data_IF_980549974735
#
_entry.id   IF_980549974735
#
_cell.length_a   1.000
_cell.length_b   1.000
_cell.length_c   1.000
_cell.angle_alpha   90.00
_cell.angle_beta   90.00
_cell.angle_gamma   90.00
#
_symmetry.space_group_name_H-M   'P 1'
#
loop_
_entity.id
_entity.type
_entity.pdbx_description
1 polymer ?
#
# COMPACT_ATOMS: atom_id res chain seq x y z
N UNK A 1 -19.44 8.70 -3.88
CA UNK A 1 -18.15 9.00 -3.27
C UNK A 1 -17.63 8.63 -4.91
N UNK A 2 -16.06 8.99 -4.76
CA UNK A 2 -14.75 8.27 -5.70
C UNK A 2 -13.65 7.89 -5.18
N UNK A 3 -13.31 7.07 -5.25
CA UNK A 3 -12.06 6.25 -4.96
C UNK A 3 -11.36 6.00 -5.76
N UNK A 4 -9.86 6.15 -5.58
CA UNK A 4 -8.85 6.36 -6.22
C UNK A 4 -8.01 4.65 -6.22
N UNK A 5 -7.90 3.64 -7.11
CA UNK A 5 -7.39 2.68 -6.92
C UNK A 5 -5.89 2.31 -7.50
N UNK A 6 -4.95 2.12 -6.57
CA UNK A 6 -3.48 1.77 -7.12
C UNK A 6 -2.63 0.64 -6.97
N UNK A 7 -2.14 -0.37 -8.21
CA UNK A 7 -2.33 -1.84 -7.77
C UNK A 7 -0.50 -1.98 -7.39
N UNK A 8 -0.32 -2.58 -7.50
CA UNK A 8 1.41 -3.06 -6.94
C UNK A 8 1.95 -3.49 -8.65
N UNK A 9 2.85 -3.52 -7.95
CA UNK A 9 3.99 -3.65 -9.32
C UNK A 9 3.89 -4.73 -10.12
N UNK A 10 4.02 -5.44 -11.34
CA UNK A 10 3.61 -6.17 -11.87
C UNK A 10 2.14 -6.61 -12.07
N UNK A 11 1.64 -5.38 -11.92
CA UNK A 11 -0.37 -6.00 -12.07
C UNK A 11 -0.79 -4.99 -13.07
N UNK A 12 -2.13 -4.87 -12.78
CA UNK A 12 -2.82 -4.04 -13.54
C UNK A 12 -3.89 -3.41 -12.62
N UNK A 13 -4.63 -1.80 -13.10
CA UNK A 13 -5.39 -1.77 -12.24
C UNK A 13 -7.14 -2.86 -12.30
N UNK A 14 -6.89 -3.83 -13.45
CA UNK A 14 -7.77 -4.09 -13.82
C UNK A 14 -7.89 -5.56 -13.17
N UNK A 15 -6.56 -6.06 -12.94
CA UNK A 15 -5.68 -7.31 -11.94
C UNK A 15 -6.34 -6.73 -10.21
N UNK A 16 -6.05 -5.59 -10.21
CA UNK A 16 -6.28 -5.22 -9.01
C UNK A 16 -7.82 -5.23 -8.44
N UNK A 17 -8.81 -4.50 -9.25
CA UNK A 17 -10.09 -4.50 -9.44
C UNK A 17 -11.05 -5.99 -9.10
N UNK A 18 -10.29 -7.00 -9.61
CA UNK A 18 -10.58 -9.13 -9.28
C UNK A 18 -9.61 -8.92 -8.33
N UNK A 19 -8.70 -8.43 -7.52
CA UNK A 19 -8.20 -9.04 -6.35
C UNK A 19 -8.73 -8.40 -5.56
N UNK A 20 -9.45 -7.36 -5.09
CA UNK A 20 -10.69 -6.81 -4.20
C UNK A 20 -11.98 -7.13 -4.82
N UNK A 21 -12.54 -7.76 -5.00
CA UNK A 21 -13.65 -8.31 -6.04
C UNK A 21 -14.60 -8.52 -4.21
N UNK A 22 -14.04 -9.55 -3.55
CA UNK A 22 -14.74 -10.23 -2.96
C UNK A 22 -15.13 -9.26 -1.67
N UNK A 23 -14.40 -7.91 -0.88
CA UNK A 23 -14.81 -7.11 0.04
C UNK A 23 -15.37 -5.98 -0.68
N UNK A 24 -15.30 -5.76 -1.94
CA UNK A 24 -15.56 -4.65 -2.77
C UNK A 24 -17.28 -5.16 -3.00
N UNK A 25 -17.62 -6.54 -3.06
CA UNK A 25 -19.43 -6.93 -3.23
C UNK A 25 -19.94 -6.64 -1.69
N UNK A 26 -18.96 -6.44 -0.75
CA UNK A 26 -19.96 -6.14 0.48
C UNK A 26 -20.09 -4.44 0.99
N UNK A 27 -19.68 -3.77 -0.45
CA UNK A 27 -19.48 -2.16 -0.05
C UNK A 27 -20.61 -1.42 -1.01
N UNK A 28 -21.04 -0.33 -0.48
CA UNK A 28 -22.58 0.18 -1.18
C UNK A 28 -22.16 0.32 -2.77
N UNK A 29 -23.50 0.25 -3.61
CA UNK A 29 -23.30 0.47 -4.80
C UNK A 29 -22.97 1.41 -5.66
N UNK A 30 -23.02 2.50 -4.99
CA UNK A 30 -22.90 4.14 -5.29
C UNK A 30 -21.89 4.57 -5.28
N UNK A 31 -20.67 3.67 -4.63
CA UNK A 31 -19.04 4.26 -4.32
C UNK A 31 -18.59 3.91 -6.14
N UNK A 32 -17.85 5.06 -6.61
CA UNK A 32 -16.94 4.89 -7.88
C UNK A 32 -15.78 4.36 -7.72
N UNK A 33 -15.24 3.00 -8.16
CA UNK A 33 -13.86 2.99 -8.18
C UNK A 33 -12.96 3.28 -9.42
N UNK A 34 -12.14 4.11 -9.50
CA UNK A 34 -11.25 4.69 -10.69
C UNK A 34 -9.87 3.86 -10.51
N UNK A 35 -9.88 2.73 -11.49
CA UNK A 35 -8.66 1.71 -11.43
C UNK A 35 -7.47 2.41 -12.54
N UNK A 36 -6.67 2.94 -11.95
CA UNK A 36 -5.70 3.51 -13.00
C UNK A 36 -4.26 2.63 -13.15
N UNK A 37 -3.74 2.70 -14.36
CA UNK A 37 -2.79 1.40 -15.03
C UNK A 37 -1.07 2.71 -14.68
N UNK A 38 -0.33 2.39 -14.06
CA UNK A 38 0.69 2.49 -14.24
C UNK A 38 1.35 3.28 -15.21
N UNK A 39 2.27 4.03 -15.36
CA UNK A 39 2.68 5.18 -16.54
C UNK A 39 3.68 3.60 -17.32
N UNK A 40 4.67 2.47 -16.92
CA UNK A 40 5.67 1.88 -17.30
C UNK A 40 5.07 0.52 -17.29
N UNK A 41 4.86 0.00 -18.21
CA UNK A 41 5.20 -1.81 -18.99
C UNK A 41 5.91 -2.16 -18.12
N UNK A 42 5.59 -3.23 -16.89
CA UNK A 42 6.38 -4.45 -16.36
C UNK A 42 6.00 -5.74 -16.32
N UNK A 43 7.16 -6.59 -16.28
CA UNK A 43 7.01 -8.35 -15.65
C UNK A 43 5.86 -8.23 -14.85
N UNK A 44 5.32 -9.57 -14.75
CA UNK A 44 4.53 -9.75 -14.06
C UNK A 44 4.84 -10.22 -12.56
N UNK A 45 4.12 -9.58 -11.60
CA UNK A 45 4.34 -10.26 -10.09
C UNK A 45 4.42 -11.82 -9.97
N UNK A 46 5.05 -11.95 -9.03
CA UNK A 46 5.35 -13.26 -8.51
C UNK A 46 3.76 -14.26 -8.85
N UNK A 47 3.75 -15.49 -9.54
CA UNK A 47 2.06 -15.80 -9.16
C UNK A 47 0.73 -14.85 -10.17
N UNK A 48 0.92 -13.70 -10.65
CA UNK A 48 0.53 -12.97 -11.13
C UNK A 48 -0.04 -13.91 -12.48
N UNK A 49 1.08 -13.75 -12.95
CA UNK A 49 1.32 -14.78 -15.00
C UNK A 49 0.30 -16.04 -14.47
N UNK A 50 -0.25 -16.51 -13.83
CA UNK A 50 -0.56 -17.77 -13.50
C UNK A 50 -1.68 -17.69 -13.72
N UNK A 51 -2.36 -16.67 -13.24
CA UNK A 51 -3.85 -16.23 -13.11
C UNK A 51 -4.88 -15.42 -13.55
N UNK A 52 -3.64 -13.98 -14.58
CA UNK A 52 -3.81 -12.94 -15.14
C UNK A 52 -2.89 -12.85 -16.50
N UNK A 53 -3.75 -12.58 -17.49
CA UNK A 53 -2.70 -12.29 -18.80
C UNK A 53 -2.26 -10.88 -18.97
N UNK A 54 -1.02 -10.39 -19.48
CA UNK A 54 -0.87 -9.03 -19.90
C UNK A 54 -2.00 -8.26 -20.39
N UNK A 55 -1.33 -7.15 -20.40
CA UNK A 55 0.03 -6.06 -19.67
C UNK A 55 -0.42 -6.10 -18.34
N UNK A 56 1.00 -5.90 -17.74
CA UNK A 56 1.19 -6.11 -16.21
C UNK A 56 2.02 -4.28 -16.30
N UNK A 57 1.91 -3.54 -15.53
CA UNK A 57 2.48 -2.05 -14.93
C UNK A 57 3.35 -1.61 -13.57
N UNK A 58 3.84 -1.10 -13.38
CA UNK A 58 4.63 -0.06 -12.67
C UNK A 58 4.21 1.15 -12.40
N UNK A 59 4.63 1.43 -11.35
CA UNK A 59 4.67 3.40 -10.80
C UNK A 59 6.07 3.61 -11.83
N UNK A 60 7.09 3.43 -11.23
CA UNK A 60 8.21 3.48 -12.05
C UNK A 60 8.78 2.44 -12.11
N UNK A 61 10.15 2.30 -12.90
CA UNK A 61 11.26 1.71 -13.13
C UNK A 61 12.60 1.02 -12.27
N UNK A 62 12.90 3.01 -11.42
CA UNK A 62 13.86 2.37 -10.74
C UNK A 62 13.03 3.26 -9.29
N UNK A 63 13.81 2.64 -7.96
CA UNK A 63 13.52 2.93 -6.82
C UNK A 63 14.28 4.04 -6.04
N UNK A 64 14.25 5.03 -6.74
CA UNK A 64 15.28 6.29 -6.60
C UNK A 64 13.83 7.34 -6.08
N UNK A 65 14.13 8.22 -5.39
CA UNK A 65 13.00 9.69 -5.50
C UNK A 65 12.55 10.43 -6.29
N UNK A 66 13.89 10.67 -6.95
CA UNK A 66 13.66 11.20 -8.30
C UNK A 66 12.15 10.34 -9.17
N UNK A 67 12.17 9.59 -9.45
CA UNK A 67 11.54 8.45 -10.22
C UNK A 67 9.69 8.56 -9.17
N UNK A 68 9.58 8.22 -7.85
CA UNK A 68 8.61 8.79 -7.38
C UNK A 68 7.89 9.84 -7.21
N UNK A 69 8.93 11.28 -7.19
CA UNK A 69 8.14 12.61 -7.83
C UNK A 69 7.81 12.81 -8.76
N UNK A 70 8.40 12.22 -10.19
CA UNK A 70 8.13 12.46 -11.23
C UNK A 70 6.77 11.49 -11.82
N UNK A 71 6.74 10.20 -11.15
CA UNK A 71 5.05 9.70 -10.73
C UNK A 71 3.89 10.31 -10.18
N UNK A 72 4.56 11.01 -8.72
CA UNK A 72 3.47 11.72 -8.20
C UNK A 72 3.19 12.73 -9.21
N UNK A 73 4.26 13.61 -9.55
CA UNK A 73 3.53 14.70 -11.10
C UNK A 73 2.70 14.08 -11.73
N UNK A 74 2.72 12.78 -12.37
CA UNK A 74 2.07 12.48 -13.28
C UNK A 74 0.37 12.19 -12.55
N UNK A 75 0.31 11.60 -11.05
CA UNK A 75 -0.46 11.23 -9.97
C UNK A 75 -1.38 12.62 -10.17
N UNK A 76 -1.01 13.61 -9.96
CA UNK A 76 -1.51 15.04 -9.48
C UNK A 76 -2.38 15.27 -10.77
N UNK A 77 -1.57 15.14 -12.23
CA UNK A 77 -1.90 15.69 -13.53
C UNK A 77 -3.51 14.84 -13.35
N UNK A 78 -3.43 13.44 -13.53
CA UNK A 78 -4.73 12.43 -13.51
C UNK A 78 -5.93 12.98 -12.25
N UNK A 79 -4.98 13.53 -11.16
CA UNK A 79 -6.38 13.76 -9.93
C UNK A 79 -6.68 15.28 -10.71
N UNK A 80 -6.32 16.21 -11.07
CA UNK A 80 -6.29 17.05 -12.14
C UNK A 80 -7.79 17.04 -12.73
N UNK A 81 -7.77 15.96 -13.71
CA UNK A 81 -8.26 15.63 -14.72
C UNK A 81 -9.39 14.52 -14.36
N UNK A 82 -9.46 13.95 -13.35
CA UNK A 82 -10.34 13.02 -12.87
C UNK A 82 -10.98 12.96 -12.18
N UNK A 83 -10.25 13.65 -10.69
CA UNK A 83 -10.88 13.94 -9.18
C UNK A 83 -12.11 14.96 -9.19
N UNK A 84 -12.40 15.15 -8.16
CA UNK A 84 -11.66 14.79 -6.69
C UNK A 84 -11.95 13.27 -6.34
N UNK A 85 -10.87 13.24 -5.39
CA UNK A 85 -11.21 12.10 -4.88
C UNK A 85 -11.24 11.50 -3.77
N UNK A 86 -12.32 11.57 -2.86
CA UNK A 86 -12.33 11.00 -1.47
C UNK A 86 -11.92 10.10 -0.52
N UNK A 87 -10.91 8.90 -1.17
CA UNK A 87 -10.09 7.83 -0.90
C UNK A 87 -9.63 7.33 -1.76
N UNK A 88 -8.07 6.76 -1.25
CA UNK A 88 -7.17 6.30 -2.17
C UNK A 88 -7.00 4.74 -1.32
N UNK A 89 -7.64 3.53 -2.39
CA UNK A 89 -6.97 2.32 -2.11
C UNK A 89 -6.16 1.51 -2.84
N UNK A 90 -4.87 1.31 -2.03
CA UNK A 90 -3.59 0.95 -2.37
C UNK A 90 -2.80 -0.02 -2.02
N UNK A 91 -2.31 -0.77 -2.87
CA UNK A 91 -1.76 -1.95 -2.92
C UNK A 91 0.01 -2.26 -3.25
N UNK A 92 0.50 -2.65 -2.21
CA UNK A 92 2.10 -3.06 -2.37
C UNK A 92 2.90 -1.31 -2.73
N UNK A 93 3.37 -1.45 -4.33
CA UNK A 93 3.82 -0.12 -4.94
C UNK A 93 3.00 0.79 -4.94
N UNK A 94 1.40 0.54 -4.93
CA UNK A 94 0.92 1.82 -4.68
C UNK A 94 0.52 2.43 -3.46
N UNK A 95 0.87 2.08 -2.36
CA UNK A 95 0.95 1.73 -1.19
C UNK A 95 2.03 3.46 -0.78
N UNK A 96 3.15 3.04 -1.66
CA UNK A 96 4.35 3.82 -1.67
C UNK A 96 4.31 5.16 -2.20
N UNK A 97 3.38 5.05 -3.60
CA UNK A 97 3.27 6.07 -4.27
C UNK A 97 1.86 7.69 -3.60
N UNK A 98 0.93 6.38 -2.78
CA UNK A 98 -0.12 7.34 -1.87
C UNK A 98 0.76 7.93 -0.92
N UNK A 99 1.36 7.55 -0.04
CA UNK A 99 2.25 8.13 0.96
C UNK A 99 2.90 9.26 0.88
N UNK A 100 3.79 8.79 -0.27
CA UNK A 100 4.70 9.73 -0.66
C UNK A 100 3.76 10.94 -1.00
N UNK A 101 2.61 10.96 -2.09
CA UNK A 101 1.99 11.62 -2.49
C UNK A 101 1.13 12.95 -1.27
N UNK A 102 0.41 12.06 -0.14
CA UNK A 102 0.16 12.86 1.39
C UNK A 102 1.39 13.80 1.75
N UNK A 103 2.81 13.18 1.52
CA UNK A 103 3.72 13.65 2.16
C UNK A 103 4.46 15.06 1.61
N UNK A 104 4.41 14.87 0.15
CA UNK A 104 5.13 15.80 -0.67
C UNK A 104 3.71 17.13 -0.59
N UNK A 105 2.45 16.35 -0.61
CA UNK A 105 1.42 17.74 -0.49
C UNK A 105 1.59 18.35 0.85
N UNK A 106 1.57 17.30 2.06
CA UNK A 106 1.97 18.30 3.24
C UNK A 106 3.39 19.18 2.81
N UNK A 107 4.01 18.70 2.61
CA UNK A 107 5.04 19.57 2.79
C UNK A 107 4.69 20.92 1.60
N UNK A 108 4.77 21.00 0.22
CA UNK A 108 4.57 21.48 -0.49
C UNK A 108 3.37 22.58 -1.15
N UNK A 109 2.25 21.97 -0.84
CA UNK A 109 1.06 23.07 -0.72
C UNK A 109 -0.08 22.16 0.50
N UNK A 110 0.74 22.43 1.53
CA UNK A 110 -0.33 22.12 2.79
C UNK A 110 -1.40 23.10 3.00
N UNK A 111 -1.61 24.06 2.11
CA UNK A 111 -2.89 25.38 1.98
C UNK A 111 -3.89 24.62 1.13
N UNK A 112 -3.76 23.86 0.13
CA UNK A 112 -4.74 23.14 -0.73
C UNK A 112 -5.30 21.98 0.24
N UNK A 113 -6.78 21.52 -0.15
CA UNK A 113 -7.01 20.19 -0.38
C UNK A 113 -6.01 19.09 -0.74
N UNK A 114 -6.24 17.89 0.52
CA UNK A 114 -5.06 16.75 -0.08
C UNK A 114 -5.72 15.93 -1.42
N UNK A 115 -4.76 15.07 -2.07
CA UNK A 115 -5.29 14.51 -2.78
C UNK A 115 -5.81 13.67 -2.80
N UNK A 116 -6.18 13.19 -1.75
CA UNK A 116 -7.73 11.89 -1.22
C UNK A 116 -7.55 12.57 0.01
N UNK A 117 -8.79 12.55 0.94
CA UNK A 117 -9.63 12.65 2.32
C UNK A 117 -9.21 11.64 3.04
N UNK A 118 -9.28 10.36 3.02
CA UNK A 118 -8.74 9.22 3.45
C UNK A 118 -7.92 8.13 2.69
N UNK A 119 -6.81 7.67 3.32
CA UNK A 119 -6.38 6.15 2.62
C UNK A 119 -6.42 4.79 3.02
N UNK A 120 -6.22 3.85 2.44
CA UNK A 120 -6.38 2.48 2.87
C UNK A 120 -5.16 1.74 2.29
N UNK A 121 -3.74 1.79 3.29
CA UNK A 121 -2.55 0.88 2.49
C UNK A 121 -3.00 -0.79 2.36
N UNK A 122 -2.57 -1.39 1.96
CA UNK A 122 -2.80 -2.78 2.11
C UNK A 122 -1.80 -3.49 1.40
N UNK A 123 -0.32 -4.20 2.59
CA UNK A 123 0.59 -4.78 2.50
C UNK A 123 1.60 -4.14 1.63
N UNK A 124 1.68 -2.65 1.87
CA UNK A 124 2.93 -1.67 1.37
C UNK A 124 3.68 -1.06 2.48
N UNK A 125 4.33 -0.27 2.15
CA UNK A 125 5.18 0.64 3.09
C UNK A 125 5.33 2.44 2.43
N UNK A 126 6.27 3.25 2.77
CA UNK A 126 6.97 4.16 2.79
C UNK A 126 7.83 3.89 1.81
N UNK A 127 8.29 5.24 0.64
CA UNK A 127 10.23 4.66 0.53
C UNK A 127 10.86 5.54 1.52
N UNK A 128 11.75 4.41 1.80
CA UNK A 128 12.45 5.26 2.76
C UNK A 128 13.43 6.27 2.83
N UNK A 129 13.62 6.19 1.66
CA UNK A 129 14.77 7.39 0.64
C UNK A 129 13.75 8.87 0.54
N UNK A 130 12.65 8.83 0.45
CA UNK A 130 11.65 9.90 0.08
C UNK A 130 11.19 9.96 1.99
N UNK A 131 11.28 9.39 2.79
CA UNK A 131 11.25 9.79 4.10
C UNK A 131 12.39 10.87 4.91
N UNK A 132 13.43 10.33 3.92
CA UNK A 132 14.60 10.75 4.65
C UNK A 132 15.32 11.92 4.01
N UNK A 133 14.71 12.45 3.17
CA UNK A 133 14.82 13.63 2.12
C UNK A 133 13.99 14.65 2.84
N UNK A 134 12.90 14.21 3.12
CA UNK A 134 11.66 15.42 4.45
C UNK A 134 12.08 15.40 5.42
N UNK A 135 12.93 14.93 5.96
CA UNK A 135 13.62 14.96 7.33
C UNK A 135 13.60 14.13 8.27
N UNK A 136 12.18 12.86 7.91
CA UNK A 136 12.65 11.94 8.76
C UNK A 136 13.61 10.99 9.28
N UNK A 137 13.41 10.66 9.94
CA UNK A 137 14.90 10.10 10.63
C UNK A 137 14.19 8.37 10.56
N UNK A 138 15.10 7.62 9.81
CA UNK A 138 15.18 5.93 9.70
C UNK A 138 16.58 5.39 10.22
N UNK A 139 16.33 4.74 10.74
CA UNK A 139 16.85 3.90 11.92
C UNK A 139 17.85 2.86 10.94
N UNK A 140 19.05 2.71 11.11
CA UNK A 140 19.95 1.87 10.49
C UNK A 140 19.38 0.06 10.43
N UNK A 141 18.70 -0.33 11.40
CA UNK A 141 18.22 -1.32 11.35
C UNK A 141 16.64 -1.56 10.34
N UNK A 142 15.42 -0.03 10.89
CA UNK A 142 14.79 -0.19 9.79
C UNK A 142 15.06 -0.18 8.55
N UNK A 143 16.42 0.37 7.57
CA UNK A 143 16.90 0.35 6.45
C UNK A 143 17.17 -1.04 6.11
N UNK A 144 18.28 -1.75 6.80
CA UNK A 144 18.64 -3.13 6.66
C UNK A 144 17.12 -4.29 6.57
N UNK A 145 16.34 -4.03 7.46
CA UNK A 145 14.79 -4.68 7.25
C UNK A 145 14.35 -4.78 6.34
N UNK A 146 14.01 -3.19 5.75
CA UNK A 146 13.49 -3.29 3.98
C UNK A 146 14.33 -3.68 3.24
N UNK A 147 15.29 -3.44 3.09
CA UNK A 147 16.57 -4.28 2.20
C UNK A 147 16.29 -6.02 2.33
N UNK A 148 16.48 -6.60 3.21
CA UNK A 148 15.52 -7.97 3.30
C UNK A 148 14.80 -8.59 3.10
N UNK A 149 13.55 -7.80 3.23
CA UNK A 149 12.38 -7.90 2.92
C UNK A 149 11.83 -7.43 1.28
N UNK A 150 12.58 -6.85 1.49
CA UNK A 150 12.40 -6.53 -0.50
C UNK A 150 13.04 -7.91 -0.94
N UNK A 151 14.48 -8.21 -0.82
CA UNK A 151 14.89 -9.53 -1.24
C UNK A 151 14.29 -11.05 -0.84
N UNK A 152 13.48 -10.87 0.37
CA UNK A 152 12.48 -11.92 0.64
C UNK A 152 11.37 -12.08 0.08
N UNK A 153 10.86 -11.04 -0.58
CA UNK A 153 9.49 -10.99 -1.32
C UNK A 153 10.07 -11.10 -3.14
N UNK A 154 11.20 -10.62 -3.67
CA UNK A 154 11.74 -11.30 -5.32
C UNK A 154 12.36 -12.20 -5.30
N UNK A 155 12.49 -12.95 -3.97
CA UNK A 155 12.78 -14.51 -3.80
C UNK A 155 11.54 -15.58 -4.19
N UNK A 156 10.40 -15.06 -4.11
CA UNK A 156 9.13 -15.47 -4.79
C UNK A 156 8.90 -15.32 -6.04
N UNK A 157 9.25 -14.92 -6.76
CA UNK A 157 9.16 -14.31 -7.94
C UNK A 157 9.04 -15.81 -8.77
N UNK A 158 9.59 -16.67 -8.59
CA UNK A 158 8.95 -18.15 -8.96
C UNK A 158 8.12 -18.90 -9.37
N UNK A 159 7.40 -18.37 -10.37
CA UNK A 159 5.33 -19.29 -10.18
C UNK A 159 5.58 -20.74 -10.52
N UNK A 160 6.03 -20.96 -10.53
CA UNK A 160 6.33 -22.60 -10.92
C UNK A 160 6.71 -23.23 -8.89
N UNK A 161 7.67 -22.49 -8.48
CA UNK A 161 7.88 -23.21 -7.37
C UNK A 161 6.77 -22.75 -5.98
N UNK A 162 5.62 -21.41 -7.00
CA UNK A 162 4.84 -21.18 -6.28
C UNK A 162 3.38 -22.34 -6.05
N UNK A 163 2.94 -22.86 -7.24
CA UNK A 163 2.79 -23.58 -7.85
C UNK A 163 2.35 -24.75 -7.12
N UNK A 164 3.81 -25.43 -6.76
CA UNK A 164 4.28 -26.43 -5.95
C UNK A 164 3.27 -26.36 -4.86
N UNK A 165 3.81 -25.00 -4.30
CA UNK A 165 3.76 -25.25 -2.39
C UNK A 165 2.14 -24.64 -2.20
N UNK A 166 1.74 -24.00 -2.97
CA UNK A 166 -0.04 -23.59 -3.36
C UNK A 166 -0.23 -22.78 -1.65
N UNK A 167 -1.25 -23.06 -0.85
CA UNK A 167 -1.33 -22.23 0.36
C UNK A 167 0.13 -22.15 1.20
N UNK A 168 0.87 -22.59 1.56
CA UNK A 168 2.16 -23.17 1.97
C UNK A 168 3.12 -22.31 1.93
N UNK A 169 3.23 -21.19 0.49
CA UNK A 169 3.88 -20.79 0.13
C UNK A 169 4.56 -19.42 1.40
N UNK A 170 3.73 -19.51 1.89
CA UNK A 170 4.10 -18.61 2.84
C UNK A 170 4.39 -18.58 4.39
N UNK A 171 4.86 -20.44 4.69
CA UNK A 171 5.16 -21.17 5.92
C UNK A 171 6.24 -20.94 5.85
N UNK A 172 7.08 -21.69 4.99
CA UNK A 172 8.79 -21.45 4.88
C UNK A 172 9.48 -19.75 5.19
N UNK A 173 8.66 -19.22 4.71
CA UNK A 173 9.46 -18.20 5.10
C UNK A 173 9.38 -17.79 6.73
N UNK A 174 10.84 -17.87 7.33
CA UNK A 174 10.81 -17.12 8.99
C UNK A 174 10.77 -15.66 8.34
N UNK A 175 9.75 -15.39 9.21
CA UNK A 175 9.45 -13.77 9.13
C UNK A 175 10.70 -13.42 9.33
N UNK A 176 10.59 -12.19 9.05
CA UNK A 176 12.12 -11.36 9.48
C UNK A 176 11.68 -11.15 11.32
N UNK A 177 11.18 -11.55 11.67
CA UNK A 177 10.94 -11.89 12.76
C UNK A 177 11.62 -11.25 13.90
N UNK A 178 11.72 -10.05 14.25
CA UNK A 178 13.31 -9.15 14.34
C UNK A 178 12.86 -9.42 16.52
N UNK A 179 11.57 -10.11 16.50
CA UNK A 179 11.17 -10.38 17.77
C UNK A 179 10.90 -8.96 18.42
N UNK A 180 10.52 -7.99 17.75
CA UNK A 180 9.67 -6.73 18.08
C UNK A 180 8.55 -6.72 18.06
N UNK A 181 8.16 -5.99 18.70
CA UNK A 181 6.45 -5.80 18.67
C UNK A 181 6.05 -4.50 17.46
N UNK A 182 4.79 -4.13 17.12
CA UNK A 182 4.16 -3.49 16.65
C UNK A 182 4.67 -2.20 16.91
N UNK A 183 4.87 -1.57 18.10
CA UNK A 183 5.33 -0.13 19.07
C UNK A 183 6.45 -0.32 18.85
N UNK A 184 7.33 -1.32 19.17
CA UNK A 184 8.68 -0.84 18.86
C UNK A 184 9.11 -0.36 17.36
N UNK A 185 8.88 -1.34 16.02
CA UNK A 185 9.02 -1.35 14.89
C UNK A 185 8.15 0.34 14.69
N UNK A 186 6.91 0.75 15.23
CA UNK A 186 6.39 2.39 14.50
C UNK A 186 7.46 3.45 15.25
N UNK A 187 8.62 3.10 15.98
CA UNK A 187 9.43 3.91 16.96
C UNK A 187 11.22 3.98 15.86
N UNK A 188 10.95 3.03 15.22
CA UNK A 188 12.21 2.81 14.23
C UNK A 188 12.36 4.09 12.96
N UNK A 189 11.18 4.39 13.11
CA UNK A 189 11.25 5.67 12.05
C UNK A 189 10.36 6.92 12.87
N UNK A 190 11.39 7.98 12.93
CA UNK A 190 10.68 9.27 13.66
C UNK A 190 10.59 10.24 12.99
N UNK A 191 9.17 10.82 13.04
CA UNK A 191 8.51 12.23 12.10
C UNK A 191 8.88 13.17 12.56
N UNK A 192 9.14 14.13 12.14
CA UNK A 192 9.04 15.89 12.69
C UNK A 192 7.74 16.32 12.60
N UNK A 193 6.69 15.57 11.35
CA UNK A 193 5.20 15.67 11.25
C UNK A 193 4.39 14.20 10.96
N UNK A 194 3.41 14.15 10.86
CA UNK A 194 2.56 12.67 10.63
C UNK A 194 1.38 13.36 9.17
N UNK A 195 0.91 11.71 8.51
CA UNK A 195 -0.07 11.81 7.97
C UNK A 195 -1.15 12.14 8.65
N UNK A 196 -1.82 13.41 8.44
CA UNK A 196 -3.17 13.73 9.23
C UNK A 196 -4.94 13.25 8.01
N UNK A 197 -4.49 12.51 7.53
CA UNK A 197 -5.82 11.90 6.65
C UNK A 197 -5.76 10.74 7.84
N UNK A 198 -7.06 10.41 7.95
CA UNK A 198 -8.24 8.99 8.33
C UNK A 198 -7.04 8.13 7.57
N UNK A 199 -6.54 6.85 8.18
CA UNK A 199 -5.86 5.69 7.57
C UNK A 199 -6.03 4.47 8.04
N UNK A 200 -6.04 3.83 7.41
CA UNK A 200 -6.64 1.99 7.19
C UNK A 200 -4.90 1.68 6.69
N UNK A 201 -4.66 0.37 7.59
CA UNK A 201 -3.50 -0.08 7.44
C UNK A 201 -3.71 -1.84 7.23
N UNK A 202 -3.71 -2.30 6.38
CA UNK A 202 -3.75 -3.99 6.64
C UNK A 202 -2.66 -4.45 5.92
N UNK A 203 -2.06 -5.35 6.83
CA UNK A 203 -0.82 -5.93 6.22
C UNK A 203 -1.06 -7.71 7.19
N UNK A 204 -0.48 -8.47 6.36
CA UNK A 204 -0.28 -9.84 7.05
C UNK A 204 0.94 -10.42 7.83
N UNK A 205 0.61 -11.18 8.87
CA UNK A 205 2.02 -11.16 9.84
C UNK A 205 2.97 -11.99 9.20
N UNK A 206 2.81 -12.95 8.16
CA UNK A 206 3.88 -13.58 6.79
C UNK A 206 3.96 -12.97 5.90
N UNK A 207 3.32 -12.20 5.66
CA UNK A 207 4.30 -11.16 4.48
C UNK A 207 5.98 -10.42 4.61
N UNK A 208 6.74 -10.77 3.56
CA UNK A 208 7.97 -10.51 4.38
C UNK A 208 8.26 -9.01 4.53
N UNK A 209 6.62 -8.04 3.95
CA UNK A 209 6.90 -6.31 4.18
C UNK A 209 6.32 -5.72 5.23
N UNK A 210 5.71 -6.94 6.04
CA UNK A 210 4.80 -6.87 7.24
C UNK A 210 5.43 -5.30 7.72
N UNK A 211 7.17 -5.75 7.79
CA UNK A 211 7.38 -4.52 8.81
C UNK A 211 7.28 -3.11 8.18
N UNK A 212 7.27 -3.27 6.98
CA UNK A 212 6.80 -1.59 6.19
C UNK A 212 5.82 -1.22 6.09
N UNK A 213 4.72 -2.05 6.41
CA UNK A 213 3.65 -1.65 6.58
C UNK A 213 3.20 -1.02 7.81
N UNK A 214 3.83 -1.71 9.27
CA UNK A 214 4.01 -0.77 10.44
C UNK A 214 4.46 0.04 10.24
N UNK A 215 6.10 0.42 9.91
CA UNK A 215 6.51 1.60 9.54
C UNK A 215 5.54 2.60 9.14
N UNK A 216 4.76 2.52 7.97
CA UNK A 216 4.33 3.78 7.22
C UNK A 216 3.11 3.83 8.45
N UNK A 217 2.40 2.62 9.14
CA UNK A 217 1.43 2.92 10.23
C UNK A 217 1.95 3.88 11.07
N UNK A 218 2.85 4.07 11.65
CA UNK A 218 4.06 4.98 12.58
C UNK A 218 3.95 6.20 12.24
N UNK A 219 4.26 6.30 10.82
CA UNK A 219 4.03 8.27 10.44
C UNK A 219 2.94 8.54 9.98
N UNK A 220 1.30 7.98 10.62
CA UNK A 220 0.44 8.49 10.76
C UNK A 220 -0.06 8.66 11.88
N UNK A 221 -1.20 10.05 11.94
CA UNK A 221 -1.82 10.27 13.38
C UNK A 221 -2.32 9.03 13.99
N UNK A 222 -1.73 8.91 15.39
CA UNK A 222 -2.39 7.64 15.78
C UNK A 222 -3.72 7.82 15.91
N UNK A 223 -4.70 8.50 16.07
CA UNK A 223 -5.73 8.87 16.62
C UNK A 223 -7.06 9.04 15.21
N UNK A 224 -6.03 8.96 14.23
CA UNK A 224 -6.98 8.96 13.09
C UNK A 224 -6.21 7.44 12.30
N UNK A 225 -5.36 6.60 13.05
CA UNK A 225 -5.61 5.24 12.25
C UNK A 225 -6.34 4.08 12.68
N UNK A 226 -6.35 3.34 11.74
CA UNK A 226 -6.81 1.73 12.02
C UNK A 226 -5.67 0.75 11.37
N UNK A 227 -5.54 -0.77 12.47
CA UNK A 227 -4.57 -1.15 11.30
C UNK A 227 -5.34 -2.80 11.30
N UNK A 228 -4.97 -3.83 10.48
CA UNK A 228 -5.75 -5.07 10.70
C UNK A 228 -4.75 -6.08 10.07
N UNK A 229 -4.59 -6.88 11.02
CA UNK A 229 -3.51 -7.51 10.59
C UNK A 229 -4.21 -8.97 10.02
N UNK A 230 -4.13 -9.79 8.71
CA UNK A 230 -5.13 -10.99 8.21
C UNK A 230 -4.22 -12.27 8.16
N UNK A 231 -2.98 -12.15 8.83
CA UNK A 231 -2.39 -13.50 9.38
C UNK A 231 -1.79 -14.13 8.28
N UNK A 232 -1.98 -13.68 6.76
CA UNK A 232 -1.77 -14.42 5.43
C UNK A 232 -0.12 -13.67 4.81
N UNK A 233 0.13 -13.66 3.85
CA UNK A 233 1.50 -13.04 3.36
C UNK A 233 1.15 -11.72 2.32
N UNK A 234 1.90 -11.64 1.40
CA UNK A 234 1.58 -10.33 0.45
C UNK A 234 0.53 -10.40 -0.37
N UNK A 235 -0.34 -10.16 -0.14
CA UNK A 235 -1.67 -10.22 -1.24
C UNK A 235 -2.88 -9.90 0.14
N UNK A 236 -3.95 -10.02 -0.69
CA UNK A 236 -5.57 -9.59 -0.38
C UNK A 236 -6.48 -11.23 -0.16
N UNK A 237 -6.66 -11.45 0.73
CA UNK A 237 -7.23 -13.03 1.47
C UNK A 237 -8.67 -12.39 0.82
N UNK A 238 -9.24 -13.55 0.01
CA UNK A 238 -10.46 -13.84 -0.38
C UNK A 238 -11.75 -14.43 0.44
N UNK A 239 -10.80 -14.72 1.65
CA UNK A 239 -12.36 -15.35 2.70
C UNK A 239 -13.24 -14.72 2.82
N UNK A 240 -14.23 -15.01 3.47
CA UNK A 240 -15.54 -14.18 4.13
C UNK A 240 -14.89 -13.42 5.17
N UNK A 241 -14.68 -13.90 6.01
CA UNK A 241 -14.02 -13.20 7.54
C UNK A 241 -13.10 -11.98 6.99
N UNK A 242 -11.80 -12.26 6.61
CA UNK A 242 -11.05 -11.06 6.19
C UNK A 242 -11.78 -10.27 4.47
N UNK A 243 -12.92 -10.43 4.07
CA UNK A 243 -13.39 -9.60 3.26
C UNK A 243 -14.52 -8.82 4.21
N UNK A 244 -15.34 -9.58 5.14
CA UNK A 244 -16.07 -8.81 6.00
C UNK A 244 -14.85 -7.64 6.89
N UNK A 245 -14.24 -7.74 7.52
CA UNK A 245 -13.27 -6.84 8.10
C UNK A 245 -12.58 -5.59 7.45
N UNK A 246 -11.91 -6.03 6.24
CA UNK A 246 -11.75 -4.99 5.05
C UNK A 246 -12.93 -4.29 5.01
N UNK A 247 -14.19 -4.55 4.52
CA UNK A 247 -15.32 -4.03 4.30
C UNK A 247 -15.45 -2.95 5.26
N UNK A 248 -15.76 -3.35 7.11
CA UNK A 248 -15.59 -2.36 7.76
C UNK A 248 -14.79 -1.52 8.12
N UNK A 249 -13.83 -1.76 8.20
CA UNK A 249 -12.51 -0.65 7.93
C UNK A 249 -12.56 0.51 6.57
N UNK A 250 -13.12 -0.48 5.71
CA UNK A 250 -13.32 0.78 4.24
C UNK A 250 -14.48 1.64 5.10
N UNK A 251 -15.41 1.10 4.98
CA UNK A 251 -17.20 1.84 6.08
C UNK A 251 -16.32 3.10 7.02
N UNK A 252 -15.61 2.55 7.54
CA UNK A 252 -15.04 3.83 8.87
C UNK A 252 -14.15 4.67 8.33
N UNK A 253 -13.04 4.21 7.30
CA UNK A 253 -12.73 5.46 6.75
C UNK A 253 -13.54 6.37 6.05
N UNK A 254 -14.65 5.63 5.51
CA UNK A 254 -15.22 6.80 4.66
C UNK A 254 -16.23 7.72 5.73
N UNK A 255 -16.67 7.37 6.51
CA UNK A 255 -17.76 7.70 8.00
C UNK A 255 -16.42 8.73 8.78
N UNK A 256 -14.94 9.12 8.61
CA UNK A 256 -14.05 9.62 9.20
C UNK A 256 -14.08 11.09 7.87
N UNK A 257 -14.50 10.68 6.87
CA UNK A 257 -14.58 11.93 5.49
C UNK A 257 -15.20 13.20 5.78
N UNK A 258 -17.02 12.35 6.66
CA UNK A 258 -17.74 13.66 6.47
C UNK A 258 -17.61 13.91 7.81
N UNK A 259 -16.84 13.56 9.10
CA UNK A 259 -16.81 14.29 10.33
C UNK A 259 -15.89 15.25 10.70
N UNK A 260 -14.66 15.27 9.10
CA UNK A 260 -14.16 17.31 9.39
C UNK A 260 -14.77 18.13 8.74
#
# INVERSE_FOLDING_TARGET
MKVLCLHGKGTSGSIFRSQISSFRAKLPDDIQFDFIDGPFKSDAAAGVDIFYSPPYYSFWENDGVDSVRDTYSWLNEHIAKNGPYDLALMFSQGCVLGSSALLFHQEETPHLPPPFKAAIFVCGGASLNVLEEMGFHVSAEARERDLASRSALALQANSAALLAQGSDRWTGLKTLDSGLSEAELRNEITSPYRINVPTVHIYGSKDPRWAAGVHLSGICEPTKRRTYDHGGGHEIPRTAAVSNSIAELFQWAVAQIGSN
#
